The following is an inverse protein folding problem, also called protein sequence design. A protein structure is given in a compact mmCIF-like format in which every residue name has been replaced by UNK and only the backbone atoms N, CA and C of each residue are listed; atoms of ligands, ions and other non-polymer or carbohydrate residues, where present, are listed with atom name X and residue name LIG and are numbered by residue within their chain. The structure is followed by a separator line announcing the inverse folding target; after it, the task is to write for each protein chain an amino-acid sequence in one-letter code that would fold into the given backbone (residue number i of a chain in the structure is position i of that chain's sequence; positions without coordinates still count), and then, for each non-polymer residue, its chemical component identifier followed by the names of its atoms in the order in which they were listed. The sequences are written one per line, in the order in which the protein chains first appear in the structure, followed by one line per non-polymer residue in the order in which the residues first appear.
data_IF_003040363934
#
_entry.id   IF_003040363934
#
_cell.length_a   1.000
_cell.length_b   1.000
_cell.length_c   1.000
_cell.angle_alpha   90.00
_cell.angle_beta   90.00
_cell.angle_gamma   90.00
#
_symmetry.space_group_name_H-M   'P 1'
#
loop_
_entity.id
_entity.type
_entity.pdbx_description
1 polymer ?
#
# COMPACT_ATOMS: atom_id res chain seq x y z
N UNK A 1 15.46 3.51 4.94
CA UNK A 1 13.56 2.95 4.60
C UNK A 1 13.84 2.40 6.11
N UNK A 2 13.11 2.38 7.26
CA UNK A 2 12.26 1.46 7.97
C UNK A 2 11.80 0.38 7.80
N UNK A 3 11.94 -0.90 7.69
CA UNK A 3 11.73 -1.93 7.23
C UNK A 3 10.21 -2.44 8.28
N UNK A 4 9.03 -1.77 7.99
CA UNK A 4 8.19 -1.85 8.56
C UNK A 4 7.80 -3.45 8.47
N UNK A 5 7.64 -4.04 9.62
CA UNK A 5 7.53 -5.75 9.34
C UNK A 5 6.03 -5.51 9.55
N UNK A 6 5.14 -6.54 8.88
CA UNK A 6 3.87 -6.96 8.83
C UNK A 6 3.14 -8.43 9.11
N UNK A 7 2.45 -8.10 9.72
CA UNK A 7 1.22 -9.54 10.00
C UNK A 7 0.10 -9.42 9.97
N UNK A 8 -0.24 -10.56 8.82
CA UNK A 8 -1.33 -10.52 8.65
C UNK A 8 -2.32 -11.90 9.03
N UNK A 9 -3.93 -11.70 9.29
CA UNK A 9 -4.52 -12.58 10.38
C UNK A 9 -4.74 -13.59 9.04
N UNK A 10 -4.52 -13.51 7.95
CA UNK A 10 -4.79 -14.79 7.14
C UNK A 10 -4.08 -15.84 6.58
N UNK A 11 -2.49 -15.15 7.28
CA UNK A 11 -1.27 -16.19 7.49
C UNK A 11 -1.59 -17.30 8.89
N UNK A 12 -2.18 -16.83 9.61
CA UNK A 12 -2.20 -17.48 10.90
C UNK A 12 -3.57 -18.25 10.76
N UNK A 13 -5.02 -17.74 10.16
CA UNK A 13 -5.93 -18.42 9.88
C UNK A 13 -6.29 -19.63 8.71
N UNK A 14 -5.46 -19.33 7.73
CA UNK A 14 -5.83 -20.01 6.64
C UNK A 14 -5.24 -21.41 6.78
N UNK A 15 -3.91 -21.78 7.45
CA UNK A 15 -3.79 -23.30 7.88
C UNK A 15 -4.61 -24.10 8.84
N UNK A 16 -5.04 -23.10 9.49
CA UNK A 16 -5.95 -23.43 10.41
C UNK A 16 -7.49 -24.04 10.17
N UNK A 17 -7.93 -23.13 9.85
CA UNK A 17 -9.20 -23.63 8.77
C UNK A 17 -8.70 -24.98 7.39
N UNK A 18 -7.59 -25.08 7.03
CA UNK A 18 -7.30 -26.12 5.89
C UNK A 18 -7.61 -27.58 6.69
N UNK A 19 -6.81 -27.57 7.79
CA UNK A 19 -6.71 -28.53 8.68
C UNK A 19 -7.83 -28.88 9.40
N UNK A 20 -8.81 -28.06 9.55
CA UNK A 20 -9.91 -28.30 10.52
C UNK A 20 -10.21 -27.97 11.69
N UNK A 21 -9.16 -27.03 12.78
CA UNK A 21 -8.41 -27.24 13.64
C UNK A 21 -8.76 -26.15 14.85
N UNK A 22 -9.34 -25.59 15.66
CA UNK A 22 -9.44 -24.44 16.39
C UNK A 22 -8.28 -23.91 17.43
N UNK A 23 -7.71 -25.29 17.88
CA UNK A 23 -6.67 -24.85 18.97
C UNK A 23 -5.57 -25.60 17.72
N UNK A 24 -4.32 -24.82 18.13
CA UNK A 24 -3.04 -25.55 17.71
C UNK A 24 -2.11 -24.88 18.12
N UNK A 25 -1.15 -25.35 18.24
CA UNK A 25 0.88 -24.62 18.38
C UNK A 25 1.13 -25.73 17.32
N UNK A 26 2.32 -24.53 17.66
CA UNK A 26 3.39 -24.65 15.93
C UNK A 26 4.68 -23.94 16.46
N UNK A 27 5.93 -24.38 15.93
CA UNK A 27 6.96 -23.63 16.18
C UNK A 27 7.41 -23.33 14.61
N UNK A 28 7.77 -21.57 14.19
CA UNK A 28 8.10 -21.28 13.30
C UNK A 28 9.12 -20.38 13.21
N UNK A 29 10.09 -20.86 13.01
CA UNK A 29 12.00 -20.00 12.51
C UNK A 29 12.43 -20.36 14.11
N UNK A 30 11.86 -21.27 14.53
CA UNK A 30 12.64 -21.30 15.90
C UNK A 30 11.66 -20.99 17.08
N UNK A 31 10.85 -20.12 16.81
CA UNK A 31 9.68 -19.71 18.05
C UNK A 31 8.25 -20.09 17.97
N UNK A 32 8.39 -20.62 19.26
CA UNK A 32 6.82 -20.94 19.51
C UNK A 32 5.64 -20.18 19.27
N UNK A 33 4.58 -20.59 18.45
CA UNK A 33 3.22 -20.44 17.77
C UNK A 33 2.25 -20.98 18.44
N UNK A 34 1.13 -20.61 19.15
CA UNK A 34 0.06 -21.29 19.60
C UNK A 34 -0.98 -19.81 19.11
N UNK A 35 -2.16 -20.37 18.60
CA UNK A 35 -3.46 -20.25 17.83
C UNK A 35 -4.76 -20.68 19.02
N UNK A 36 -5.49 -20.14 18.85
CA UNK A 36 -6.57 -20.76 19.82
C UNK A 36 -7.54 -19.86 19.30
N UNK A 37 -8.49 -20.37 18.39
CA UNK A 37 -9.89 -19.52 17.98
C UNK A 37 -10.95 -19.59 18.71
N UNK A 38 -11.30 -20.68 19.69
CA UNK A 38 -12.48 -20.86 20.56
C UNK A 38 -11.78 -19.32 21.92
N UNK A 39 -10.94 -19.21 22.13
CA UNK A 39 -10.72 -18.57 23.25
C UNK A 39 -10.05 -16.87 22.73
N UNK A 40 -9.87 -16.72 21.34
CA UNK A 40 -9.88 -15.79 20.70
C UNK A 40 -8.69 -15.42 20.77
N UNK A 41 -7.56 -16.01 21.02
CA UNK A 41 -6.18 -15.38 21.00
C UNK A 41 -4.86 -16.39 20.21
N UNK A 42 -3.83 -15.09 19.67
CA UNK A 42 -2.93 -15.70 18.88
C UNK A 42 -1.15 -15.05 20.02
N UNK A 43 -0.99 -16.28 20.56
CA UNK A 43 0.50 -16.23 21.04
C UNK A 43 1.54 -16.62 20.16
N UNK A 44 2.97 -15.37 20.08
CA UNK A 44 3.88 -15.07 19.00
C UNK A 44 5.10 -15.23 19.80
N UNK A 45 5.98 -16.11 19.97
CA UNK A 45 6.80 -15.79 21.10
C UNK A 45 6.61 -14.98 22.34
N UNK A 46 6.88 -13.97 22.59
CA UNK A 46 6.45 -13.02 23.53
C UNK A 46 5.18 -11.93 23.63
N UNK A 47 4.90 -12.13 22.17
CA UNK A 47 4.17 -11.07 21.66
C UNK A 47 2.60 -11.94 21.71
N UNK A 48 1.44 -10.91 22.55
CA UNK A 48 0.26 -11.89 22.55
C UNK A 48 -1.22 -10.84 21.81
N UNK A 49 -1.53 -11.44 21.14
CA UNK A 49 -2.95 -10.55 20.13
C UNK A 49 -4.02 -11.16 20.41
N UNK A 50 -4.82 -10.51 20.62
CA UNK A 50 -6.43 -10.98 20.86
C UNK A 50 -6.57 -10.34 19.34
N UNK A 51 -8.03 -11.72 19.31
CA UNK A 51 -8.75 -11.55 18.28
C UNK A 51 -10.31 -11.28 18.41
N UNK A 52 -10.79 -11.06 17.47
CA UNK A 52 -12.48 -10.97 17.40
C UNK A 52 -12.82 -11.38 16.30
N UNK A 53 -13.83 -12.34 16.34
CA UNK A 53 -14.83 -13.12 15.11
C UNK A 53 -15.95 -12.44 15.10
N UNK A 54 -16.19 -12.70 13.72
CA UNK A 54 -17.64 -12.24 13.05
C UNK A 54 -18.07 -13.69 12.05
N UNK A 55 -19.61 -13.51 12.39
CA UNK A 55 -20.12 -14.71 11.54
C UNK A 55 -19.97 -14.41 10.03
N UNK A 56 -19.63 -15.37 9.26
CA UNK A 56 -19.48 -15.03 7.68
C UNK A 56 -20.76 -15.58 7.26
N UNK A 57 -21.44 -15.08 6.20
CA UNK A 57 -22.37 -15.11 5.01
C UNK A 57 -22.61 -16.21 4.60
N UNK A 58 -21.48 -17.17 4.68
CA UNK A 58 -21.59 -18.72 4.20
C UNK A 58 -21.58 -19.69 4.89
N UNK A 59 -21.81 -19.00 5.88
CA UNK A 59 -21.36 -20.07 7.63
C UNK A 59 -19.93 -19.83 8.07
N UNK A 60 -19.46 -20.11 8.86
CA UNK A 60 -17.95 -19.99 9.27
C UNK A 60 -17.72 -18.40 10.28
N UNK A 61 -16.83 -18.55 10.72
CA UNK A 61 -16.35 -17.52 11.59
C UNK A 61 -15.11 -16.52 10.66
N UNK A 62 -15.25 -15.52 10.27
CA UNK A 62 -14.28 -14.18 10.10
C UNK A 62 -13.46 -13.71 10.88
N UNK A 63 -12.11 -13.80 11.56
CA UNK A 63 -11.25 -13.51 12.62
C UNK A 63 -10.65 -12.34 12.05
N UNK A 64 -10.35 -11.81 12.90
CA UNK A 64 -9.84 -10.02 13.10
C UNK A 64 -8.61 -9.68 13.90
N UNK A 65 -7.84 -9.19 13.83
CA UNK A 65 -6.85 -8.80 15.22
C UNK A 65 -7.75 -7.73 15.74
N UNK A 66 -7.42 -7.58 16.90
CA UNK A 66 -7.83 -6.29 17.85
C UNK A 66 -6.13 -5.26 18.42
N UNK A 67 -6.70 -4.09 17.44
CA UNK A 67 -5.11 -3.41 17.64
C UNK A 67 -5.15 -3.37 19.68
N UNK A 68 -3.72 -3.31 19.94
CA UNK A 68 -3.55 -3.51 20.91
C UNK A 68 -3.48 -1.74 21.50
N UNK A 69 -3.59 -1.25 20.61
CA UNK A 69 -3.46 0.58 21.19
C UNK A 69 -4.78 0.73 20.58
N UNK A 70 -5.87 0.68 20.12
CA UNK A 70 -6.98 1.24 19.84
C UNK A 70 -8.49 0.45 19.90
N UNK A 71 -8.46 -1.23 20.23
CA UNK A 71 -9.13 -1.68 19.79
C UNK A 71 -10.05 -2.06 18.94
N UNK A 72 -9.54 -1.33 17.79
CA UNK A 72 -10.38 -1.57 16.63
C UNK A 72 -9.42 -2.83 15.72
N UNK A 73 -10.58 -3.12 15.58
CA UNK A 73 -10.51 -4.74 14.34
C UNK A 73 -10.28 -4.21 13.38
N UNK A 74 -8.91 -5.05 12.77
CA UNK A 74 -7.85 -5.08 11.80
C UNK A 74 -7.34 -6.56 11.36
N UNK A 75 -7.61 -6.87 9.66
CA UNK A 75 -6.74 -7.56 9.46
C UNK A 75 -5.21 -7.79 9.41
N UNK A 76 -4.43 -6.51 9.61
CA UNK A 76 -3.05 -6.35 9.44
C UNK A 76 -2.51 -5.58 10.55
N UNK A 77 -1.55 -6.04 11.38
CA UNK A 77 -0.59 -5.29 12.67
C UNK A 77 0.64 -4.56 11.47
N UNK A 78 0.99 -3.95 12.40
CA UNK A 78 2.50 -3.66 11.86
C UNK A 78 3.29 -3.44 12.87
N UNK A 79 4.62 -3.82 12.98
CA UNK A 79 5.23 -3.82 14.34
C UNK A 79 6.48 -2.84 13.68
N UNK A 80 6.16 -1.68 14.66
CA UNK A 80 6.96 0.07 15.12
C UNK A 80 7.90 0.14 15.64
N UNK A 81 8.92 -0.04 15.84
CA UNK A 81 9.76 -0.39 17.19
C UNK A 81 9.84 -1.86 18.49
N UNK A 82 8.97 -1.68 19.01
CA UNK A 82 8.47 -2.63 19.83
C UNK A 82 7.20 -2.81 19.79
N UNK A 83 6.24 -2.22 19.13
CA UNK A 83 4.97 -2.23 19.43
C UNK A 83 4.22 -2.76 17.97
N UNK A 84 3.24 -3.64 18.11
CA UNK A 84 2.25 -4.02 16.70
C UNK A 84 1.31 -3.00 17.56
N UNK A 85 0.45 -2.38 16.00
CA UNK A 85 -0.54 -1.65 15.78
C UNK A 85 -0.89 -2.21 14.55
N UNK A 86 -2.66 -1.37 14.35
CA UNK A 86 -3.00 -1.00 13.02
C UNK A 86 -2.46 -0.01 12.15
N UNK A 87 -2.92 0.03 11.28
CA UNK A 87 -2.35 0.76 10.25
C UNK A 87 -2.08 2.52 10.31
N UNK A 88 -3.54 2.96 11.45
CA UNK A 88 -3.87 4.06 11.17
C UNK A 88 -3.09 4.36 12.98
N UNK A 89 -3.21 3.94 13.86
CA UNK A 89 -1.82 4.00 14.63
C UNK A 89 -0.83 4.14 14.43
N UNK A 90 0.01 3.45 13.87
CA UNK A 90 1.06 3.33 13.10
C UNK A 90 1.66 4.09 12.44
N UNK A 91 0.48 5.61 11.60
CA UNK A 91 0.88 5.91 11.11
C UNK A 91 1.32 5.12 9.24
N UNK A 92 0.84 4.28 9.02
CA UNK A 92 1.44 3.81 7.85
C UNK A 92 0.91 4.24 6.34
N UNK A 93 -0.49 4.76 6.82
CA UNK A 93 -1.45 5.83 5.91
C UNK A 93 -0.46 7.19 5.00
N UNK A 94 0.28 7.91 6.41
CA UNK A 94 0.72 9.07 6.30
C UNK A 94 2.56 8.70 5.15
N UNK A 95 2.94 7.76 5.69
CA UNK A 95 4.07 7.25 4.82
C UNK A 95 3.72 7.19 3.63
N UNK A 96 2.49 6.20 2.96
CA UNK A 96 2.57 5.79 1.94
C UNK A 96 1.30 6.96 1.10
N UNK A 97 0.70 7.56 1.62
CA UNK A 97 0.06 8.72 0.90
C UNK A 97 1.01 9.78 0.58
N UNK A 98 2.01 9.97 1.23
CA UNK A 98 2.86 11.11 1.42
C UNK A 98 4.27 11.11 0.64
N UNK A 99 4.26 9.57 0.05
CA UNK A 99 5.31 9.19 -0.61
C UNK A 99 6.11 10.15 -1.00
N UNK A 100 5.56 11.16 -2.10
CA UNK A 100 5.90 11.72 -3.27
C UNK A 100 5.03 12.67 -3.57
N UNK A 101 3.78 12.78 -3.37
CA UNK A 101 3.17 14.32 -3.07
C UNK A 101 3.41 15.84 -3.41
N UNK A 102 4.75 15.70 -2.89
CA UNK A 102 5.42 17.21 -3.01
C UNK A 102 6.74 17.45 -3.82
N UNK A 103 7.03 15.81 -4.69
CA UNK A 103 8.36 15.89 -5.21
C UNK A 103 7.85 15.98 -6.61
N UNK A 104 8.37 16.90 -7.24
CA UNK A 104 8.41 17.38 -9.19
C UNK A 104 8.82 16.10 -9.62
N UNK A 105 9.23 15.24 -9.18
CA UNK A 105 10.25 13.73 -10.33
C UNK A 105 9.01 13.03 -10.06
N UNK A 106 8.50 12.62 -8.99
CA UNK A 106 7.07 11.90 -9.04
C UNK A 106 5.93 12.17 -10.08
N UNK A 107 5.17 13.73 -10.02
CA UNK A 107 4.56 14.34 -11.15
C UNK A 107 5.04 14.05 -12.43
N UNK A 108 6.38 14.27 -12.67
CA UNK A 108 7.03 13.95 -13.80
C UNK A 108 7.31 13.05 -14.45
N UNK A 109 7.01 11.51 -13.87
CA UNK A 109 7.31 10.01 -13.77
C UNK A 109 5.68 9.70 -14.23
N UNK A 110 4.65 10.20 -13.54
CA UNK A 110 3.45 10.14 -14.12
C UNK A 110 2.45 10.89 -14.96
N UNK A 111 3.62 11.82 -15.42
CA UNK A 111 3.17 12.45 -16.94
C UNK A 111 4.08 11.75 -17.80
N UNK A 112 4.77 11.30 -17.90
CA UNK A 112 6.03 10.13 -18.76
C UNK A 112 4.89 8.99 -18.81
N UNK A 113 4.62 8.28 -17.51
CA UNK A 113 3.60 7.10 -17.94
C UNK A 113 1.96 7.07 -18.30
N UNK A 114 1.85 8.64 -18.62
CA UNK A 114 0.25 8.78 -19.19
C UNK A 114 0.93 9.07 -20.81
N UNK A 115 2.00 9.64 -21.03
CA UNK A 115 2.72 9.54 -22.87
C UNK A 115 2.82 7.85 -23.04
N UNK A 116 3.08 7.09 -22.16
CA UNK A 116 3.52 5.51 -22.25
C UNK A 116 2.49 4.98 -22.32
N UNK A 117 1.32 5.17 -22.41
CA UNK A 117 0.05 4.59 -22.18
C UNK A 117 -0.40 4.90 -24.19
N UNK A 118 -0.21 5.62 -24.80
CA UNK A 118 -0.30 6.23 -25.77
C UNK A 118 0.96 5.88 -26.73
N UNK A 119 1.83 5.86 -26.08
CA UNK A 119 3.34 5.05 -27.53
C UNK A 119 4.12 4.33 -26.38
N UNK A 120 3.91 2.90 -26.16
CA UNK A 120 4.89 1.96 -25.16
C UNK A 120 6.29 2.19 -25.62
N UNK A 121 7.15 2.44 -24.45
CA UNK A 121 8.47 2.90 -24.99
C UNK A 121 9.16 4.41 -25.16
N UNK A 122 7.60 5.33 -25.21
CA UNK A 122 8.13 6.77 -25.50
C UNK A 122 8.83 7.15 -24.09
N UNK A 123 9.88 7.88 -24.65
CA UNK A 123 10.66 8.45 -23.68
C UNK A 123 11.20 10.49 -24.59
N UNK A 124 11.34 10.87 -23.53
CA UNK A 124 12.06 12.35 -23.99
C UNK A 124 13.68 12.07 -24.85
N UNK A 125 13.87 12.65 -25.72
CA UNK A 125 15.15 12.56 -26.28
C UNK A 125 16.03 13.27 -25.82
N UNK A 126 15.75 14.42 -25.13
CA UNK A 126 15.95 15.27 -24.50
C UNK A 126 15.91 14.89 -22.79
N UNK A 127 15.81 13.83 -22.50
CA UNK A 127 16.58 13.18 -21.06
C UNK A 127 15.05 14.24 -19.84
N UNK A 128 14.00 15.01 -20.73
CA UNK A 128 12.69 15.52 -19.92
C UNK A 128 11.61 15.69 -20.94
N UNK A 129 10.62 15.69 -20.16
CA UNK A 129 9.00 16.03 -20.59
C UNK A 129 9.07 17.92 -20.96
N UNK A 130 9.90 18.41 -21.06
CA UNK A 130 10.01 19.94 -21.01
C UNK A 130 10.62 20.26 -22.62
N UNK A 131 11.56 19.10 -22.87
CA UNK A 131 11.69 19.44 -24.31
C UNK A 131 11.52 18.61 -25.44
N UNK A 132 10.09 17.87 -25.32
CA UNK A 132 9.69 17.00 -26.27
C UNK A 132 8.19 17.04 -25.72
N UNK A 133 7.65 16.97 -27.08
CA UNK A 133 5.85 16.78 -26.53
C UNK A 133 5.17 15.78 -26.80
N UNK A 134 4.11 15.64 -26.17
CA UNK A 134 3.15 14.64 -26.18
C UNK A 134 2.90 13.84 -26.92
N UNK A 135 3.10 12.94 -27.23
CA UNK A 135 2.97 11.07 -28.73
C UNK A 135 1.90 11.65 -28.99
N UNK A 136 2.35 11.76 -31.03
CA UNK A 136 1.16 12.11 -31.52
C UNK A 136 -0.52 10.53 -31.32
N UNK A 137 -0.89 11.05 -31.76
CA UNK A 137 -2.24 9.81 -32.04
C UNK A 137 -2.41 8.48 -32.43
N UNK A 138 -2.02 7.38 -32.06
CA UNK A 138 -1.90 6.08 -32.77
C UNK A 138 -3.13 5.88 -33.32
N UNK A 139 -3.35 5.50 -34.97
CA UNK A 139 -3.95 5.08 -35.82
C UNK A 139 -5.19 4.88 -35.36
N UNK A 140 -5.34 3.59 -34.66
CA UNK A 140 -6.69 3.29 -34.07
C UNK A 140 -6.93 3.59 -32.53
N UNK A 141 -6.22 4.09 -31.93
CA UNK A 141 -6.61 4.71 -30.50
C UNK A 141 -7.75 6.06 -30.78
N UNK A 142 -9.03 5.64 -30.41
CA UNK A 142 -10.38 6.91 -30.10
C UNK A 142 -9.87 8.28 -29.73
N UNK A 143 -10.21 9.02 -30.44
CA UNK A 143 -9.92 10.31 -30.12
C UNK A 143 -10.29 11.15 -28.74
N UNK A 144 -11.35 10.72 -28.17
CA UNK A 144 -11.34 11.04 -26.64
C UNK A 144 -10.54 10.23 -25.80
N UNK A 145 -10.04 9.31 -25.85
CA UNK A 145 -9.28 8.12 -25.08
C UNK A 145 -7.67 9.05 -25.55
N UNK A 146 -7.13 9.29 -26.30
CA UNK A 146 -5.94 10.17 -26.60
C UNK A 146 -6.16 11.60 -25.78
N UNK A 147 -7.11 12.13 -26.02
CA UNK A 147 -7.65 13.82 -25.46
C UNK A 147 -7.44 13.36 -23.44
N UNK A 148 -7.97 12.34 -23.08
CA UNK A 148 -8.32 12.02 -21.31
C UNK A 148 -6.70 11.86 -21.46
N UNK A 149 -5.72 11.08 -22.15
CA UNK A 149 -4.26 10.97 -21.70
C UNK A 149 -3.27 12.75 -21.95
N UNK A 150 -3.66 13.00 -23.25
CA UNK A 150 -3.02 14.47 -22.94
C UNK A 150 -3.16 15.61 -22.32
N UNK A 151 -4.33 15.59 -21.39
CA UNK A 151 -5.07 16.61 -20.43
C UNK A 151 -4.40 15.88 -19.55
N UNK A 152 -4.07 14.61 -18.85
CA UNK A 152 -3.32 14.07 -17.54
C UNK A 152 -1.93 14.21 -17.27
N UNK A 153 -1.23 14.23 -18.56
CA UNK A 153 -0.48 14.63 -18.73
C UNK A 153 0.33 16.27 -18.59
N UNK A 154 -0.06 17.37 -19.50
CA UNK A 154 -0.56 18.35 -19.05
C UNK A 154 -0.95 18.74 -17.36
N UNK A 155 -1.86 18.01 -16.99
CA UNK A 155 -1.86 18.21 -15.81
C UNK A 155 -0.80 17.97 -14.63
N UNK A 156 0.00 16.55 -14.80
CA UNK A 156 0.71 16.48 -14.05
C UNK A 156 2.25 16.75 -14.46
N UNK A 157 2.48 17.36 -15.62
CA UNK A 157 3.78 18.42 -15.91
C UNK A 157 3.56 19.76 -14.93
N UNK A 158 2.36 20.54 -15.60
CA UNK A 158 2.15 21.29 -14.66
C UNK A 158 2.36 21.69 -13.12
N UNK A 159 1.93 20.54 -12.68
CA UNK A 159 1.92 19.97 -10.63
C UNK A 159 3.19 19.70 -10.57
N UNK A 160 4.28 19.14 -11.62
CA UNK A 160 5.93 18.87 -11.54
C UNK A 160 6.35 20.31 -11.17
N UNK A 161 5.66 20.88 -12.59
CA UNK A 161 6.64 22.48 -12.36
C UNK A 161 6.22 23.65 -11.14
N UNK A 162 4.88 23.12 -11.01
CA UNK A 162 4.77 23.66 -9.44
C UNK A 162 5.55 23.58 -8.09
N UNK A 163 5.60 22.44 -8.09
CA UNK A 163 6.51 22.08 -7.12
C UNK A 163 7.97 22.18 -7.14
N UNK A 164 8.62 22.30 -8.24
CA UNK A 164 9.91 22.26 -8.71
C UNK A 164 10.00 23.98 -9.05
N UNK A 165 9.24 25.19 -8.96
CA UNK A 165 9.84 26.39 -9.20
C UNK A 165 9.29 26.55 -7.25
N UNK A 166 8.26 26.23 -6.90
CA UNK A 166 8.08 26.26 -5.65
C UNK A 166 9.37 25.63 -4.61
N UNK A 167 10.09 24.99 -4.70
CA UNK A 167 11.16 24.47 -4.37
C UNK A 167 12.18 25.70 -4.27
N UNK A 168 12.44 25.81 -5.46
CA UNK A 168 13.59 27.18 -5.89
C UNK A 168 13.06 28.34 -4.84
N UNK A 169 12.18 28.81 -4.59
CA UNK A 169 12.05 29.67 -3.73
C UNK A 169 11.93 29.91 -2.50
N UNK A 170 11.80 28.78 -2.01
CA UNK A 170 11.86 28.41 -0.83
C UNK A 170 13.67 28.45 0.03
N UNK A 171 14.75 28.64 -0.98
CA UNK A 171 16.22 28.53 -1.02
C UNK A 171 16.62 29.58 -0.89
N UNK A 172 16.05 31.57 -0.39
CA UNK A 172 15.87 32.23 0.07
C UNK A 172 16.39 32.65 1.63
#
# INVERSE_FOLDING_TARGET
MEVIKSITIETFIKPMKNKNISHGIAELDGRKLEIDLDNLYITFERDHFDLASIPGTKGGNRYFFLCPICGNRCRKLYKRLLIYGCGSCQKIHKSTLNRSKTDCQYYWERALREARKVEPGWNPKRGGYMFDGFPERPKYMKRGKYYKHYQKFVNYTKKGDSFWLNGLSNLK
#
